data_IF_275743926098
#
_entry.id   IF_275743926098
#
_cell.length_a   1.000
_cell.length_b   1.000
_cell.length_c   1.000
_cell.angle_alpha   90.00
_cell.angle_beta   90.00
_cell.angle_gamma   90.00
#
_symmetry.space_group_name_H-M   'P 1'
#
loop_
_entity.id
_entity.type
_entity.pdbx_description
1 polymer ?
#
# COMPACT_ATOMS: atom_id res chain seq x y z
N UNK A 1 -28.53 -74.62 43.66
CA UNK A 1 -28.53 -73.75 42.22
C UNK A 1 -27.72 -72.38 42.22
N UNK A 2 -26.39 -72.14 41.60
CA UNK A 2 -25.22 -70.94 42.14
C UNK A 2 -26.18 -69.92 40.98
N UNK A 3 -26.34 -68.69 41.64
CA UNK A 3 -26.68 -67.45 41.70
C UNK A 3 -25.52 -66.76 40.61
N UNK A 4 -25.44 -66.29 39.43
CA UNK A 4 -24.57 -65.71 38.97
C UNK A 4 -24.87 -64.56 38.74
N UNK A 5 -24.21 -63.23 39.63
CA UNK A 5 -24.52 -61.64 39.08
C UNK A 5 -23.34 -61.42 38.39
N UNK A 6 -23.99 -60.59 37.03
CA UNK A 6 -23.55 -59.91 35.95
C UNK A 6 -23.33 -58.36 36.41
N UNK A 7 -22.63 -58.12 36.63
CA UNK A 7 -22.19 -56.39 36.72
C UNK A 7 -21.56 -55.85 35.40
N UNK A 8 -22.38 -54.91 34.69
CA UNK A 8 -22.16 -54.45 33.47
C UNK A 8 -21.48 -53.31 34.05
N UNK A 9 -20.18 -53.51 33.77
CA UNK A 9 -19.31 -51.95 33.97
C UNK A 9 -19.51 -50.91 32.52
N UNK A 10 -20.15 -49.97 32.58
CA UNK A 10 -20.39 -48.69 31.66
C UNK A 10 -19.37 -48.13 31.42
N UNK A 11 -18.09 -48.15 30.91
CA UNK A 11 -16.84 -47.07 30.34
C UNK A 11 -17.56 -45.97 29.55
N UNK A 12 -18.12 -44.81 30.15
CA UNK A 12 -18.15 -43.68 29.61
C UNK A 12 -16.48 -42.94 28.84
N UNK A 13 -16.36 -42.98 27.74
CA UNK A 13 -15.47 -42.55 27.41
C UNK A 13 -15.43 -40.86 27.12
N UNK A 14 -14.76 -40.16 28.02
CA UNK A 14 -14.92 -38.66 27.73
C UNK A 14 -13.53 -38.11 26.74
N UNK A 15 -14.30 -38.23 25.28
CA UNK A 15 -13.67 -37.48 24.12
C UNK A 15 -13.73 -36.15 24.98
N UNK A 16 -12.16 -35.89 25.09
CA UNK A 16 -11.93 -33.89 25.13
C UNK A 16 -12.12 -33.95 23.86
N UNK A 17 -12.38 -33.12 23.22
CA UNK A 17 -12.26 -32.57 21.89
C UNK A 17 -11.35 -31.18 22.03
N UNK A 18 -10.22 -31.12 21.97
CA UNK A 18 -8.96 -30.07 21.78
C UNK A 18 -10.07 -29.27 20.83
N UNK A 19 -10.56 -28.53 21.06
CA UNK A 19 -10.96 -27.41 20.30
C UNK A 19 -9.28 -26.65 19.86
N UNK A 20 -8.51 -27.50 18.76
CA UNK A 20 -7.83 -26.68 18.24
C UNK A 20 -8.07 -25.09 18.33
N UNK A 21 -7.65 -23.92 18.83
CA UNK A 21 -8.18 -22.77 18.51
C UNK A 21 -7.25 -22.67 17.29
N UNK A 22 -8.29 -22.62 16.04
CA UNK A 22 -7.28 -22.08 14.20
C UNK A 22 -7.19 -20.78 14.87
N UNK A 23 -5.85 -20.62 14.99
CA UNK A 23 -5.28 -18.92 15.27
C UNK A 23 -5.75 -18.32 13.91
N UNK A 24 -6.83 -17.36 14.40
CA UNK A 24 -7.36 -16.47 13.09
C UNK A 24 -6.78 -15.03 12.69
N UNK A 25 -5.91 -15.06 11.90
CA UNK A 25 -5.94 -13.57 11.74
C UNK A 25 -6.47 -12.72 11.29
N UNK A 26 -6.52 -11.34 11.64
CA UNK A 26 -7.36 -10.36 11.01
C UNK A 26 -6.17 -9.47 10.09
N UNK A 27 -6.75 -8.62 8.92
CA UNK A 27 -5.56 -7.64 8.30
C UNK A 27 -5.85 -6.07 8.41
N UNK A 28 -4.67 -5.52 8.80
CA UNK A 28 -5.26 -4.24 9.44
C UNK A 28 -4.33 -3.34 7.98
N UNK A 29 -5.05 -2.68 7.26
CA UNK A 29 -4.60 -1.95 6.07
C UNK A 29 -4.42 -0.33 6.58
N UNK A 30 -3.29 -0.06 6.48
CA UNK A 30 -2.95 1.41 7.11
C UNK A 30 -2.73 2.34 5.52
N UNK A 31 -3.60 3.69 5.75
CA UNK A 31 -3.27 4.45 4.10
C UNK A 31 -2.97 6.18 4.76
N UNK A 32 -2.81 6.72 3.91
CA UNK A 32 -2.39 7.85 4.33
C UNK A 32 -3.77 8.62 4.82
N UNK A 33 -5.04 8.73 4.14
CA UNK A 33 -6.52 9.37 4.66
C UNK A 33 -6.19 10.73 3.86
N UNK A 34 -7.53 11.15 3.72
CA UNK A 34 -7.72 12.29 2.89
C UNK A 34 -9.00 12.53 2.52
N UNK A 35 -9.45 13.55 2.00
CA UNK A 35 -10.88 13.63 1.42
C UNK A 35 -11.86 12.29 1.21
N UNK A 36 -12.94 12.89 1.45
CA UNK A 36 -14.43 11.52 1.05
C UNK A 36 -13.79 10.59 -0.12
N UNK A 37 -13.81 11.38 -1.30
CA UNK A 37 -13.44 10.69 -2.68
C UNK A 37 -12.17 9.83 -2.47
N UNK A 38 -11.35 10.14 -1.75
CA UNK A 38 -9.85 9.47 -1.08
C UNK A 38 -10.22 8.37 -0.38
N UNK A 39 -10.86 7.97 0.63
CA UNK A 39 -10.93 6.99 1.27
C UNK A 39 -11.65 6.31 1.04
N UNK A 40 -13.19 6.98 0.32
CA UNK A 40 -13.99 5.75 -0.22
C UNK A 40 -13.12 5.17 -1.56
N UNK A 41 -11.67 5.36 -2.24
CA UNK A 41 -11.35 4.67 -3.10
C UNK A 41 -10.59 3.40 -2.25
N UNK A 42 -9.81 4.48 -1.01
CA UNK A 42 -9.38 2.88 -0.41
C UNK A 42 -10.05 1.76 -0.20
N UNK A 43 -11.41 2.29 0.84
CA UNK A 43 -11.95 1.56 0.97
C UNK A 43 -12.94 0.33 0.07
N UNK A 44 -13.09 1.09 -1.42
CA UNK A 44 -13.85 0.34 -2.85
C UNK A 44 -12.33 -0.57 -3.03
N UNK A 45 -10.87 -0.14 -2.74
CA UNK A 45 -9.86 -1.47 -3.18
C UNK A 45 -9.61 -2.66 -1.74
N UNK A 46 -10.11 -2.29 -0.86
CA UNK A 46 -10.36 -3.10 0.40
C UNK A 46 -11.38 -3.99 0.53
N UNK A 47 -12.95 -3.54 0.05
CA UNK A 47 -13.59 -4.19 -0.34
C UNK A 47 -13.43 -5.85 -0.60
N UNK A 48 -13.30 -6.33 -2.09
CA UNK A 48 -12.40 -7.97 -2.01
C UNK A 48 -11.83 -8.07 -1.26
N UNK A 49 -11.17 -7.66 -1.17
CA UNK A 49 -10.26 -8.21 0.23
C UNK A 49 -11.04 -8.64 0.99
N UNK A 50 -11.76 -7.62 2.14
CA UNK A 50 -12.46 -8.36 3.06
C UNK A 50 -13.75 -9.03 3.27
N UNK A 51 -14.31 -9.27 2.29
CA UNK A 51 -14.93 -10.60 1.96
C UNK A 51 -14.23 -12.18 2.21
N UNK A 52 -12.92 -12.09 2.76
CA UNK A 52 -11.89 -12.79 2.78
C UNK A 52 -11.63 -13.23 3.46
N UNK A 53 -11.25 -11.93 4.45
CA UNK A 53 -10.00 -11.55 5.56
C UNK A 53 -11.05 -10.70 6.57
N UNK A 54 -10.96 -10.81 7.97
CA UNK A 54 -11.59 -9.77 8.42
C UNK A 54 -10.17 -8.82 8.40
N UNK A 55 -10.57 -7.39 8.02
CA UNK A 55 -10.29 -6.16 7.69
C UNK A 55 -10.66 -5.06 8.27
N UNK A 56 -9.74 -4.05 9.01
CA UNK A 56 -10.24 -3.00 9.15
C UNK A 56 -8.90 -1.70 8.67
N UNK A 57 -9.47 -0.61 8.35
CA UNK A 57 -8.54 0.53 7.66
C UNK A 57 -8.16 1.25 8.90
N UNK A 58 -6.64 2.03 9.01
CA UNK A 58 -6.47 2.73 9.90
C UNK A 58 -5.94 3.77 8.95
N UNK A 59 -6.74 5.10 8.53
CA UNK A 59 -6.50 6.39 8.28
C UNK A 59 -5.31 7.30 8.68
N UNK A 60 -4.34 7.78 8.28
CA UNK A 60 -3.92 9.35 8.70
C UNK A 60 -2.39 9.01 9.11
N UNK A 61 -1.78 8.30 8.13
CA UNK A 61 -0.34 7.89 8.10
C UNK A 61 0.70 7.68 9.59
N UNK A 62 -0.35 6.19 9.61
CA UNK A 62 0.11 5.58 11.44
C UNK A 62 -0.11 6.65 12.52
N UNK A 63 -1.90 7.18 12.16
CA UNK A 63 -2.12 7.86 13.39
C UNK A 63 -2.34 7.08 14.44
N UNK A 64 -1.97 7.39 15.91
CA UNK A 64 -2.42 6.54 16.89
C UNK A 64 -3.78 6.14 17.51
N UNK A 65 -4.50 6.98 17.48
CA UNK A 65 -6.15 6.70 17.75
C UNK A 65 -6.70 5.91 16.08
N UNK A 66 -6.25 6.38 15.32
CA UNK A 66 -6.86 5.24 14.60
C UNK A 66 -6.20 3.91 14.28
N UNK A 67 -5.19 3.30 14.85
CA UNK A 67 -4.47 2.57 14.49
C UNK A 67 -5.38 2.03 15.87
N UNK A 68 -5.46 1.86 17.20
CA UNK A 68 -6.21 2.11 18.14
C UNK A 68 -7.90 1.52 17.86
N UNK A 69 -8.46 2.00 16.97
CA UNK A 69 -10.09 1.73 16.70
C UNK A 69 -9.13 0.46 16.18
N UNK A 70 -8.97 0.69 14.96
CA UNK A 70 -8.54 -0.26 13.57
C UNK A 70 -8.14 -1.97 14.69
N UNK A 71 -7.32 -1.50 15.51
CA UNK A 71 -7.29 -2.95 16.53
C UNK A 71 -8.06 -3.31 16.90
N UNK A 72 -8.76 -2.77 17.66
CA UNK A 72 -10.03 -2.91 18.67
C UNK A 72 -11.01 -3.37 17.72
N UNK A 73 -11.67 -3.05 16.73
CA UNK A 73 -12.44 -3.39 15.69
C UNK A 73 -12.02 -4.78 15.42
N UNK A 74 -10.70 -5.31 15.08
CA UNK A 74 -10.28 -6.62 14.88
C UNK A 74 -10.31 -7.57 16.02
N UNK A 75 -9.76 -6.93 17.56
CA UNK A 75 -10.04 -7.99 18.52
C UNK A 75 -11.68 -8.60 18.76
N UNK A 76 -12.49 -7.35 18.49
CA UNK A 76 -14.00 -7.91 18.83
C UNK A 76 -14.23 -8.95 17.93
N UNK A 77 -13.44 -9.32 16.88
CA UNK A 77 -13.65 -10.41 15.54
C UNK A 77 -13.09 -11.58 16.32
N UNK A 78 -12.52 -11.59 17.36
CA UNK A 78 -11.60 -12.36 18.34
C UNK A 78 -10.36 -13.33 17.89
N UNK A 79 -9.98 -12.53 16.79
CA UNK A 79 -8.33 -12.46 16.07
C UNK A 79 -7.37 -12.46 17.25
N UNK A 80 -6.15 -12.97 16.61
CA UNK A 80 -4.78 -13.51 17.13
C UNK A 80 -3.84 -13.16 16.30
N UNK A 81 -3.95 -12.87 15.42
CA UNK A 81 -2.43 -12.40 14.82
C UNK A 81 -3.45 -11.44 13.97
N UNK A 82 -2.49 -10.26 13.76
CA UNK A 82 -2.58 -8.82 12.95
C UNK A 82 -1.71 -8.76 11.60
N UNK A 83 -1.68 -9.23 10.32
CA UNK A 83 -0.97 -9.03 8.93
C UNK A 83 -1.57 -7.17 9.00
N UNK A 84 -0.15 -6.22 8.90
CA UNK A 84 -0.52 -5.13 8.33
C UNK A 84 0.26 -4.47 7.35
N UNK A 85 -0.80 -4.19 6.40
CA UNK A 85 -0.40 -4.13 5.39
C UNK A 85 -0.29 -2.36 5.15
N UNK A 86 0.96 -1.85 5.12
CA UNK A 86 1.00 -0.37 4.50
C UNK A 86 1.04 -0.11 3.11
N UNK A 87 -0.20 0.70 2.75
CA UNK A 87 -0.97 0.93 1.60
C UNK A 87 -0.34 2.38 1.12
N UNK A 88 1.15 2.60 1.10
CA UNK A 88 1.90 3.40 0.44
C UNK A 88 2.66 3.59 -0.37
N UNK A 89 3.46 4.36 -0.94
CA UNK A 89 4.30 4.46 -2.64
C UNK A 89 5.72 3.82 -2.04
N UNK A 90 5.87 3.97 -0.80
CA UNK A 90 7.37 3.59 -0.40
C UNK A 90 7.40 2.98 1.20
N UNK A 91 8.03 1.78 0.68
CA UNK A 91 8.33 0.99 2.06
C UNK A 91 8.82 1.58 3.41
N UNK A 92 9.67 2.47 3.25
CA UNK A 92 10.00 3.93 4.26
C UNK A 92 9.06 4.32 4.88
N UNK A 93 7.88 4.73 4.52
CA UNK A 93 6.92 5.29 4.45
C UNK A 93 6.22 5.00 5.78
N UNK A 94 6.27 5.56 7.22
CA UNK A 94 5.98 6.05 8.01
C UNK A 94 6.40 4.42 8.68
N UNK A 95 7.62 3.61 8.33
CA UNK A 95 7.34 2.56 8.65
C UNK A 95 7.63 2.52 10.59
N UNK A 96 9.25 3.00 10.52
CA UNK A 96 9.40 3.67 12.15
C UNK A 96 8.47 4.05 12.72
N UNK A 97 7.35 5.07 12.67
CA UNK A 97 6.43 4.91 13.31
C UNK A 97 5.72 3.78 13.69
N UNK A 98 5.01 3.26 12.35
CA UNK A 98 4.07 1.64 12.67
C UNK A 98 4.69 1.08 13.72
N UNK A 99 6.23 0.66 13.42
CA UNK A 99 6.85 -0.48 14.02
C UNK A 99 7.10 -0.07 15.93
N UNK A 100 6.93 1.08 15.81
CA UNK A 100 6.75 2.02 17.53
C UNK A 100 5.41 1.85 17.64
N UNK A 101 4.48 2.13 17.32
CA UNK A 101 3.15 1.92 17.44
C UNK A 101 2.60 0.80 18.06
N UNK A 102 3.06 -0.53 17.06
CA UNK A 102 2.62 -1.86 17.31
C UNK A 102 3.85 -2.59 18.00
N UNK A 103 4.51 -1.59 18.92
CA UNK A 103 5.24 -2.46 20.41
C UNK A 103 6.31 -3.57 19.06
N UNK A 104 6.76 -3.33 17.98
CA UNK A 104 7.37 -4.35 17.67
C UNK A 104 9.11 -3.39 17.58
N UNK A 105 9.22 -2.41 17.73
CA UNK A 105 10.44 -1.69 18.54
C UNK A 105 10.27 -0.68 19.68
N UNK A 106 11.18 -0.30 20.52
CA UNK A 106 11.32 0.72 21.83
C UNK A 106 11.35 1.83 21.23
N UNK A 107 12.23 1.80 20.49
CA UNK A 107 12.70 3.63 20.37
C UNK A 107 11.58 4.39 18.95
N UNK A 108 11.41 5.26 19.50
CA UNK A 108 10.81 6.04 18.98
C UNK A 108 11.28 6.70 17.85
N UNK A 109 10.09 6.97 16.86
CA UNK A 109 10.81 8.30 15.58
C UNK A 109 11.30 9.63 16.19
N UNK A 110 12.56 10.01 15.79
CA UNK A 110 12.58 11.77 16.32
C UNK A 110 11.90 12.72 15.91
N UNK A 111 10.57 12.18 14.91
CA UNK A 111 8.90 13.28 15.09
C UNK A 111 8.03 11.85 14.30
N UNK A 112 6.95 12.61 15.35
CA UNK A 112 5.60 11.72 14.55
C UNK A 112 5.01 12.72 13.24
N UNK A 113 5.10 11.69 12.49
CA UNK A 113 4.26 12.35 11.61
C UNK A 113 2.67 12.50 11.13
N UNK A 114 2.17 13.38 10.54
CA UNK A 114 0.64 14.17 10.53
C UNK A 114 0.65 14.79 9.76
N UNK A 115 -1.23 15.05 9.49
CA UNK A 115 -1.38 15.69 8.26
C UNK A 115 -0.90 16.76 8.54
N UNK A 116 -0.68 17.62 9.89
CA UNK A 116 0.16 18.76 10.38
C UNK A 116 0.85 18.66 9.86
N UNK A 117 1.64 17.91 9.38
CA UNK A 117 3.46 18.13 9.70
C UNK A 117 4.34 17.46 10.42
N UNK A 118 5.42 17.50 10.46
CA UNK A 118 6.25 16.68 12.19
C UNK A 118 5.76 17.54 12.96
N UNK A 119 5.64 16.30 13.82
CA UNK A 119 5.14 16.82 15.59
C UNK A 119 5.95 16.44 16.64
N UNK A 120 6.44 17.20 17.15
CA UNK A 120 7.11 17.32 18.77
C UNK A 120 6.70 16.43 20.14
N UNK A 121 6.63 15.65 20.13
CA UNK A 121 5.60 14.84 21.52
C UNK A 121 6.58 15.22 22.32
N UNK A 122 6.37 15.70 23.11
CA UNK A 122 7.32 16.04 24.81
C UNK A 122 7.61 14.19 25.83
N UNK A 123 6.61 13.62 25.75
CA UNK A 123 6.32 12.27 25.52
C UNK A 123 5.90 11.65 24.24
N UNK A 124 6.43 10.72 23.55
CA UNK A 124 6.02 9.76 22.51
C UNK A 124 4.53 9.12 22.73
N UNK A 125 3.49 9.12 22.17
CA UNK A 125 2.70 8.41 22.06
C UNK A 125 2.37 6.85 22.20
N UNK A 126 1.53 6.36 23.54
CA UNK A 126 2.00 4.99 23.90
C UNK A 126 1.72 4.06 22.54
N UNK A 127 2.37 2.78 22.59
CA UNK A 127 2.02 2.03 21.63
C UNK A 127 0.63 1.47 22.18
N UNK A 128 0.08 0.95 20.79
CA UNK A 128 -1.14 0.33 20.61
C UNK A 128 -0.98 -1.06 20.83
N UNK A 129 -1.94 -1.28 22.42
CA UNK A 129 -1.67 -2.79 23.22
C UNK A 129 -2.88 -3.61 22.16
N UNK A 130 -1.84 -4.35 22.24
CA UNK A 130 -2.72 -5.92 21.33
C UNK A 130 -2.05 -7.21 21.74
N UNK A 131 -2.42 -8.09 22.20
CA UNK A 131 -2.36 -9.58 22.92
C UNK A 131 -1.93 -10.38 22.28
N UNK A 132 -2.29 -10.74 20.78
CA UNK A 132 -1.36 -11.52 19.52
C UNK A 132 -0.61 -10.90 19.07
N UNK A 133 -0.11 -11.75 18.13
CA UNK A 133 1.51 -11.90 17.38
C UNK A 133 0.82 -10.88 15.61
N UNK A 134 2.08 -9.77 15.40
CA UNK A 134 1.90 -8.78 14.65
C UNK A 134 2.77 -9.09 13.92
N UNK A 135 3.06 -8.88 12.91
CA UNK A 135 3.44 -8.90 11.18
C UNK A 135 3.38 -7.64 10.32
N UNK A 136 4.45 -6.69 9.96
CA UNK A 136 4.00 -5.76 9.29
C UNK A 136 4.68 -5.90 7.56
N UNK A 137 3.84 -5.30 6.64
CA UNK A 137 4.42 -5.56 5.71
C UNK A 137 5.78 -4.75 5.25
N UNK A 138 7.09 -5.02 4.94
CA UNK A 138 8.17 -4.39 4.28
C UNK A 138 8.61 -3.97 3.13
N UNK A 139 7.53 -4.04 1.97
CA UNK A 139 7.63 -3.54 0.86
C UNK A 139 6.41 -2.83 0.75
N UNK A 140 6.04 -2.08 -0.22
CA UNK A 140 5.09 -0.83 -0.71
C UNK A 140 4.72 -1.38 -1.92
N UNK A 141 4.02 0.00 -2.52
CA UNK A 141 3.47 0.12 -3.80
C UNK A 141 4.42 -0.05 -4.89
N UNK A 142 5.79 0.71 -4.71
CA UNK A 142 6.79 1.14 -5.70
C UNK A 142 7.31 -0.19 -6.18
N UNK A 143 7.80 -1.65 -4.63
CA UNK A 143 8.17 -2.88 -5.03
C UNK A 143 7.09 -3.55 -5.32
N UNK A 144 5.98 -3.74 -5.82
CA UNK A 144 4.73 -4.08 -6.26
C UNK A 144 4.77 -4.26 -8.10
N UNK A 145 4.97 -5.43 -8.35
CA UNK A 145 4.64 -5.78 -9.91
C UNK A 145 3.34 -5.41 -10.73
N UNK A 146 2.20 -5.99 -10.02
CA UNK A 146 1.12 -5.44 -10.11
C UNK A 146 1.05 -3.71 -10.67
N UNK A 147 1.74 -3.01 -10.05
CA UNK A 147 1.73 -1.99 -10.28
C UNK A 147 2.12 -0.81 -11.55
N UNK A 148 3.34 -2.07 -11.67
CA UNK A 148 3.77 -2.12 -13.21
C UNK A 148 2.54 -2.72 -14.30
N UNK A 149 1.87 -3.97 -14.18
CA UNK A 149 0.75 -3.90 -14.89
C UNK A 149 -0.38 -2.92 -14.60
N UNK A 150 -0.76 -1.72 -13.86
CA UNK A 150 -1.72 -1.13 -13.65
C UNK A 150 -1.01 0.11 -14.55
N UNK A 151 -0.17 0.65 -14.66
CA UNK A 151 0.91 1.73 -15.56
C UNK A 151 0.54 0.80 -16.77
N UNK A 152 0.77 -0.43 -17.12
CA UNK A 152 0.37 -0.87 -18.61
C UNK A 152 -0.90 -1.03 -19.12
N UNK A 153 -1.60 -1.32 -18.70
CA UNK A 153 -3.26 -1.00 -18.90
C UNK A 153 -3.55 0.21 -19.04
N UNK A 154 -3.42 0.89 -18.11
CA UNK A 154 -3.52 2.72 -18.24
C UNK A 154 -2.88 3.33 -19.64
N UNK A 155 -1.57 2.85 -19.91
CA UNK A 155 -0.89 3.55 -20.95
C UNK A 155 -1.66 2.74 -22.46
N UNK A 156 -2.31 1.49 -22.05
CA UNK A 156 -2.79 0.69 -23.33
C UNK A 156 -3.82 1.29 -23.69
N UNK A 157 -4.68 1.48 -22.08
CA UNK A 157 -6.34 2.42 -22.62
C UNK A 157 -6.40 3.72 -23.52
N UNK A 158 -5.04 4.41 -23.25
CA UNK A 158 -4.66 6.03 -23.92
C UNK A 158 -4.50 5.57 -24.85
N UNK A 159 -3.69 4.87 -25.52
CA UNK A 159 -2.60 4.32 -27.11
C UNK A 159 -3.83 4.45 -28.18
N UNK A 160 -3.48 5.00 -28.95
CA UNK A 160 -4.38 5.13 -30.49
C UNK A 160 -3.01 4.44 -31.44
N UNK A 161 -1.73 4.84 -31.25
CA UNK A 161 -0.92 4.43 -32.56
C UNK A 161 0.65 4.70 -31.60
N UNK A 162 1.26 3.50 -30.42
CA UNK A 162 1.91 3.56 -29.91
C UNK A 162 3.57 3.95 -30.58
N UNK A 163 3.82 3.63 -31.85
CA UNK A 163 4.53 4.50 -32.65
C UNK A 163 5.28 5.89 -32.56
N UNK A 164 4.24 6.22 -32.26
CA UNK A 164 4.03 7.88 -32.50
C UNK A 164 3.64 8.31 -30.75
N UNK A 165 3.66 7.85 -30.27
CA UNK A 165 3.03 7.94 -28.70
C UNK A 165 4.49 7.68 -27.75
N UNK A 166 4.90 8.50 -26.59
CA UNK A 166 5.78 8.51 -25.14
C UNK A 166 4.88 8.92 -24.37
N UNK A 167 5.67 7.44 -23.18
CA UNK A 167 4.59 7.77 -21.69
C UNK A 167 5.43 8.39 -20.81
N UNK A 168 5.02 9.58 -20.32
CA UNK A 168 5.40 9.89 -19.04
C UNK A 168 4.55 9.28 -17.69
N UNK A 169 5.68 8.61 -16.70
CA UNK A 169 5.08 8.45 -15.64
C UNK A 169 5.57 9.48 -14.62
N UNK A 170 4.60 10.11 -13.92
CA UNK A 170 4.87 11.17 -12.96
C UNK A 170 4.73 10.60 -11.60
N UNK A 171 5.76 10.31 -10.72
CA UNK A 171 5.49 10.46 -9.05
C UNK A 171 5.80 11.09 -8.29
N UNK A 172 5.17 11.56 -6.82
CA UNK A 172 5.35 12.32 -5.93
C UNK A 172 6.67 12.61 -5.74
N UNK A 173 8.27 11.39 -5.76
CA UNK A 173 9.81 11.83 -5.30
C UNK A 173 9.44 12.25 -3.60
N UNK A 174 10.89 12.35 -3.36
CA UNK A 174 11.28 12.28 -2.35
C UNK A 174 12.31 14.00 -2.32
N UNK A 175 12.85 14.75 -1.24
CA UNK A 175 13.06 15.69 -0.59
C UNK A 175 14.80 14.98 -0.74
N UNK A 176 15.25 14.10 -0.21
CA UNK A 176 16.78 13.65 -1.08
C UNK A 176 16.92 12.91 -1.58
N UNK A 177 17.91 13.06 -2.52
CA UNK A 177 18.41 13.10 -3.63
C UNK A 177 18.59 11.55 -3.97
N UNK A 178 19.07 11.17 -2.87
CA UNK A 178 19.46 9.15 -3.24
C UNK A 178 18.43 8.93 -2.90
N UNK A 179 17.40 8.99 -1.69
CA UNK A 179 16.21 8.20 -1.78
C UNK A 179 15.21 8.76 -3.21
N UNK A 180 15.43 9.57 -3.82
CA UNK A 180 14.61 10.36 -4.73
C UNK A 180 14.65 9.44 -6.08
N UNK A 181 16.61 9.55 -6.12
CA UNK A 181 16.76 8.03 -7.58
C UNK A 181 16.46 6.74 -6.90
N UNK A 182 16.39 6.41 -6.10
CA UNK A 182 15.89 4.77 -5.84
C UNK A 182 14.32 5.00 -6.00
N UNK A 183 13.87 6.09 -5.99
CA UNK A 183 11.93 5.96 -6.27
C UNK A 183 12.11 5.95 -7.66
N UNK A 184 12.79 6.75 -8.19
CA UNK A 184 13.16 6.83 -9.84
C UNK A 184 13.19 5.34 -10.38
N UNK A 185 14.46 4.77 -10.26
CA UNK A 185 15.01 3.47 -10.62
C UNK A 185 13.92 2.21 -10.15
N UNK A 186 12.98 2.59 -8.95
CA UNK A 186 11.86 1.30 -8.74
C UNK A 186 11.12 1.51 -9.71
N UNK A 187 10.38 3.05 -9.93
CA UNK A 187 9.46 3.48 -10.87
C UNK A 187 9.69 2.82 -12.00
N UNK A 188 11.23 3.13 -12.40
CA UNK A 188 11.58 2.81 -14.05
C UNK A 188 11.39 1.06 -14.34
N UNK A 189 11.70 0.14 -13.33
CA UNK A 189 11.79 -1.17 -13.29
C UNK A 189 10.06 -1.29 -13.42
N UNK A 190 9.12 -0.86 -12.77
CA UNK A 190 7.58 -0.66 -13.29
C UNK A 190 7.45 -1.07 -14.86
N UNK A 191 8.01 0.27 -14.98
CA UNK A 191 7.72 0.74 -16.73
C UNK A 191 7.98 -0.06 -17.40
N UNK A 192 8.71 -0.65 -17.34
CA UNK A 192 9.46 -1.96 -18.49
C UNK A 192 8.20 -3.04 -18.77
N UNK A 193 7.21 -3.27 -17.77
CA UNK A 193 5.75 -3.40 -18.12
C UNK A 193 4.68 -2.75 -19.13
N UNK A 194 5.32 -1.28 -18.93
CA UNK A 194 4.84 -0.53 -19.90
C UNK A 194 5.62 -0.41 -21.18
N UNK A 195 6.71 -0.55 -21.57
CA UNK A 195 7.80 -0.67 -22.45
C UNK A 195 7.45 -2.29 -23.36
N UNK A 196 7.17 -3.35 -22.59
CA UNK A 196 6.80 -4.64 -23.14
C UNK A 196 5.27 -4.49 -23.73
N UNK A 197 4.44 -3.93 -23.01
CA UNK A 197 2.92 -4.24 -23.63
C UNK A 197 3.00 -3.09 -24.99
N UNK A 198 3.46 -2.06 -24.95
CA UNK A 198 3.68 -0.91 -26.59
C UNK A 198 4.64 -0.57 -26.70
N UNK A 199 5.02 -0.69 -27.71
CA UNK A 199 6.06 -0.20 -28.87
C UNK A 199 5.79 0.84 -29.05
N UNK A 200 5.94 1.70 -27.76
CA UNK A 200 5.65 3.23 -27.44
C UNK A 200 7.21 3.80 -28.12
N UNK A 201 7.17 4.88 -28.55
CA UNK A 201 8.28 6.24 -29.30
C UNK A 201 9.37 6.00 -27.89
N UNK A 202 8.63 6.44 -26.57
CA UNK A 202 9.61 6.33 -25.54
C UNK A 202 8.87 6.51 -24.02
N UNK A 203 9.71 6.26 -23.46
CA UNK A 203 8.90 5.64 -22.05
C UNK A 203 10.04 6.23 -20.75
N UNK A 204 9.62 7.19 -20.13
CA UNK A 204 10.28 7.51 -19.09
C UNK A 204 9.20 7.74 -17.70
N UNK A 205 10.21 8.24 -16.52
CA UNK A 205 9.82 8.36 -15.35
C UNK A 205 10.52 9.77 -14.61
N UNK A 206 9.47 10.29 -14.12
CA UNK A 206 10.20 11.76 -13.69
C UNK A 206 9.03 11.77 -11.42
N UNK A 207 9.79 12.28 -10.92
CA UNK A 207 9.35 13.12 -9.94
C UNK A 207 9.37 14.45 -9.80
N UNK A 208 7.82 14.51 -9.41
CA UNK A 208 7.45 16.18 -9.52
C UNK A 208 8.40 16.26 -7.76
N UNK A 209 8.62 15.57 -7.54
CA UNK A 209 9.48 16.22 -5.36
C UNK A 209 8.25 17.56 -5.08
N UNK A 210 6.90 16.80 -4.69
CA UNK A 210 6.11 17.91 -4.81
C UNK A 210 6.51 18.67 -3.59
N UNK A 211 6.91 18.17 -2.57
CA UNK A 211 6.72 18.98 -1.12
C UNK A 211 8.08 20.03 -1.00
N UNK A 212 9.17 19.29 -2.10
CA UNK A 212 10.59 20.01 -1.92
C UNK A 212 10.24 21.54 -3.17
N UNK A 213 10.07 23.08 -2.57
CA UNK A 213 10.18 23.96 -3.50
C UNK A 213 11.18 23.85 -4.22
N UNK A 214 12.18 23.95 -3.74
CA UNK A 214 13.64 24.26 -5.11
C UNK A 214 14.02 23.28 -5.90
N UNK A 215 13.70 21.88 -4.94
CA UNK A 215 14.03 20.97 -5.96
C UNK A 215 12.87 20.07 -7.20
N UNK A 216 11.29 20.61 -6.76
CA UNK A 216 10.25 20.71 -7.06
C UNK A 216 10.24 21.33 -8.73
N UNK A 217 10.53 22.78 -8.49
CA UNK A 217 10.73 23.71 -9.89
C UNK A 217 11.90 22.96 -10.40
N UNK A 218 13.39 22.48 -10.40
CA UNK A 218 13.71 21.69 -11.29
C UNK A 218 12.73 20.68 -12.06
N UNK A 219 12.61 19.96 -11.38
CA UNK A 219 11.33 18.37 -11.35
C UNK A 219 10.30 18.81 -12.63
N UNK A 220 9.47 20.15 -12.25
CA UNK A 220 8.49 20.84 -13.23
C UNK A 220 8.96 21.18 -14.42
N UNK A 221 10.54 21.87 -14.68
CA UNK A 221 10.89 21.89 -15.91
C UNK A 221 11.36 20.83 -16.94
N UNK A 222 11.86 20.06 -16.09
CA UNK A 222 11.89 18.62 -16.56
C UNK A 222 10.80 17.69 -17.48
N UNK A 223 9.93 17.67 -16.08
CA UNK A 223 8.82 16.94 -16.81
C UNK A 223 7.66 17.95 -18.12
N UNK A 224 7.80 19.34 -17.77
CA UNK A 224 7.66 20.07 -19.31
C UNK A 224 8.25 19.74 -20.11
N UNK A 225 9.73 19.98 -20.21
CA UNK A 225 10.19 19.81 -21.30
C UNK A 225 10.47 18.59 -22.21
N UNK A 226 10.40 17.69 -21.29
CA UNK A 226 9.67 16.20 -22.18
C UNK A 226 8.25 16.19 -22.70
N UNK A 227 7.02 16.94 -22.31
CA UNK A 227 6.04 16.86 -22.94
C UNK A 227 6.03 17.58 -24.10
N UNK A 228 6.52 19.04 -24.11
CA UNK A 228 7.14 19.74 -24.80
C UNK A 228 7.88 19.31 -26.30
N UNK A 229 9.12 18.51 -25.63
CA UNK A 229 9.50 17.92 -26.64
C UNK A 229 8.94 16.71 -27.56
N UNK A 230 8.61 15.99 -26.92
CA UNK A 230 7.69 14.42 -27.55
C UNK A 230 6.42 15.03 -27.99
N UNK A 231 5.85 16.12 -27.74
CA UNK A 231 4.35 16.56 -28.97
C UNK A 231 4.84 17.59 -29.86
N UNK A 232 6.40 17.86 -30.62
CA UNK A 232 6.85 18.17 -31.73
C UNK A 232 6.22 17.01 -33.02
N UNK A 233 5.90 17.85 -33.99
CA UNK A 233 5.79 16.63 -35.08
C UNK A 233 4.10 16.34 -34.99
N UNK A 234 4.17 15.28 -34.98
CA UNK A 234 3.15 14.30 -34.80
C UNK A 234 3.01 13.31 -33.60
N UNK A 235 3.98 14.06 -32.77
CA UNK A 235 4.16 13.11 -31.17
C UNK A 235 3.45 13.28 -30.40
N UNK A 236 2.36 12.65 -29.77
CA UNK A 236 1.79 12.61 -28.38
C UNK A 236 2.64 12.16 -27.31
N UNK A 237 1.82 12.70 -26.39
CA UNK A 237 2.25 12.41 -24.91
C UNK A 237 1.64 11.68 -24.08
N UNK A 238 1.35 10.33 -23.44
CA UNK A 238 0.57 10.09 -22.81
C UNK A 238 1.73 10.46 -21.32
N UNK A 239 0.48 10.62 -20.26
CA UNK A 239 0.67 11.06 -18.88
C UNK A 239 0.16 10.26 -17.87
N UNK A 240 0.99 9.44 -17.19
CA UNK A 240 0.15 8.74 -15.96
C UNK A 240 0.98 9.26 -14.77
N UNK A 241 -0.43 8.91 -13.79
CA UNK A 241 0.09 9.48 -12.52
C UNK A 241 0.81 8.43 -11.57
N UNK A 242 1.81 8.35 -11.19
CA UNK A 242 2.38 7.14 -10.25
C UNK A 242 2.18 7.60 -8.36
N UNK A 243 0.53 7.83 -8.28
CA UNK A 243 -0.22 7.44 -7.11
C UNK A 243 -0.92 7.28 -6.96
N UNK A 244 -1.45 6.83 -5.46
CA UNK A 244 -2.64 5.78 -5.38
C UNK A 244 -3.83 6.18 -5.61
N UNK A 245 -3.81 7.61 -5.19
CA UNK A 245 -5.09 8.13 -6.19
C UNK A 245 -5.51 9.93 -6.88
N UNK A 246 -5.57 9.60 -8.26
CA UNK A 246 -6.03 10.94 -8.98
C UNK A 246 -4.78 11.25 -9.43
N UNK A 247 -4.63 12.62 -10.09
CA UNK A 247 -3.82 13.10 -10.84
C UNK A 247 -3.06 13.61 -9.75
N UNK A 248 -3.35 14.39 -9.11
CA UNK A 248 -2.63 15.19 -8.16
C UNK A 248 -2.08 16.86 -8.82
N UNK A 249 -1.14 17.10 -8.13
CA UNK A 249 -0.72 18.45 -8.60
C UNK A 249 -0.32 18.53 -10.51
N UNK A 250 -0.55 17.48 -10.72
CA UNK A 250 0.35 17.42 -12.45
C UNK A 250 -0.32 17.84 -13.16
N UNK A 251 -1.44 18.48 -13.04
CA UNK A 251 -2.85 19.18 -13.87
C UNK A 251 -2.21 20.36 -13.76
N UNK A 252 -1.66 20.95 -12.90
CA UNK A 252 -1.22 22.52 -12.68
C UNK A 252 0.44 22.58 -13.49
N UNK A 253 0.85 21.42 -12.92
CA UNK A 253 2.06 21.45 -13.80
C UNK A 253 2.54 21.46 -15.29
N UNK A 254 1.32 20.86 -16.25
CA UNK A 254 0.95 20.42 -17.47
C UNK A 254 0.24 21.82 -17.72
N UNK A 255 -0.19 22.29 -17.10
CA UNK A 255 -0.97 23.39 -18.01
C UNK A 255 -0.55 24.17 -18.93
N UNK A 256 -1.18 24.43 -20.04
CA UNK A 256 -0.79 25.02 -21.28
C UNK A 256 -0.46 24.02 -22.56
N UNK A 257 -0.04 22.65 -21.78
CA UNK A 257 0.80 21.47 -22.23
C UNK A 257 -0.28 21.07 -23.28
N UNK A 258 -0.19 19.95 -24.35
CA UNK A 258 -1.09 18.98 -24.61
C UNK A 258 -0.17 17.54 -24.14
N UNK A 259 -1.64 16.70 -23.93
CA UNK A 259 -0.97 15.18 -23.08
C UNK A 259 -2.54 14.79 -23.53
N UNK A 260 -2.28 13.40 -23.26
CA UNK A 260 -3.40 12.62 -22.72
C UNK A 260 -3.59 11.87 -21.70
N UNK A 261 -4.72 12.07 -20.88
CA UNK A 261 -4.37 11.68 -19.72
C UNK A 261 -6.23 10.95 -19.51
N UNK A 262 -5.72 9.65 -18.33
CA UNK A 262 -7.62 9.63 -18.01
C UNK A 262 -7.34 10.55 -16.63
N UNK A 263 -6.24 10.89 -15.80
CA UNK A 263 -5.90 11.52 -14.72
C UNK A 263 -6.23 10.53 -13.55
N UNK A 264 -6.41 9.14 -13.48
CA UNK A 264 -6.76 8.10 -12.63
C UNK A 264 -5.20 7.27 -12.37
N UNK A 265 -5.18 7.56 -10.86
CA UNK A 265 -4.35 6.73 -9.60
C UNK A 265 -3.75 5.38 -10.16
N UNK A 266 -3.38 5.14 -9.13
CA UNK A 266 -3.27 3.34 -9.18
C UNK A 266 -4.52 2.80 -8.64
N UNK A 267 -5.07 3.58 -7.99
CA UNK A 267 -6.95 3.29 -7.56
C UNK A 267 -7.88 4.03 -8.68
N UNK A 268 -8.70 2.89 -8.90
CA UNK A 268 -9.62 2.25 -8.24
C UNK A 268 -9.07 0.81 -9.14
N UNK A 269 -7.85 0.60 -9.48
CA UNK A 269 -7.64 -0.34 -10.22
C UNK A 269 -7.57 -1.57 -9.68
N UNK A 270 -7.82 -2.88 -10.12
CA UNK A 270 -7.84 -4.08 -8.63
C UNK A 270 -6.90 -4.76 -8.57
N UNK A 271 -5.49 -4.51 -9.31
CA UNK A 271 -4.66 -4.86 -8.97
C UNK A 271 -3.99 -4.16 -7.65
N UNK A 272 -4.31 -3.24 -6.83
CA UNK A 272 -3.74 -2.55 -5.45
C UNK A 272 -4.60 -3.95 -4.85
N UNK A 273 -6.21 -4.25 -4.97
CA UNK A 273 -6.26 -5.30 -4.20
C UNK A 273 -5.78 -6.43 -4.28
N UNK A 274 -5.20 -6.89 -5.67
CA UNK A 274 -4.31 -8.22 -5.26
C UNK A 274 -3.61 -8.01 -4.45
N UNK A 275 -2.56 -6.86 -4.69
CA UNK A 275 -1.54 -6.50 -4.04
C UNK A 275 -1.72 -6.83 -2.20
N UNK A 276 -2.36 -6.05 -2.22
CA UNK A 276 -3.03 -6.30 -0.06
C UNK A 276 -3.28 -7.50 -0.12
N UNK A 277 -4.36 -7.99 -0.30
CA UNK A 277 -4.29 -10.09 -0.36
C UNK A 277 -3.10 -10.77 -0.74
N UNK A 278 -2.00 -10.48 -1.32
CA UNK A 278 -0.76 -11.67 -1.94
C UNK A 278 -0.24 -11.03 -0.43
N UNK A 279 0.13 -9.61 -0.35
CA UNK A 279 0.58 -9.06 1.23
C UNK A 279 0.26 -9.67 2.65
N UNK A 280 -1.04 -9.74 2.36
CA UNK A 280 -1.77 -10.01 4.16
C UNK A 280 -1.04 -11.60 3.91
N UNK A 281 -1.29 -12.38 2.89
CA UNK A 281 -1.19 -13.89 2.86
C UNK A 281 0.35 -13.84 3.18
N UNK A 282 1.04 -13.52 2.48
CA UNK A 282 2.89 -13.62 2.95
C UNK A 282 2.78 -13.13 4.59
N UNK A 283 2.02 -12.04 5.01
CA UNK A 283 2.62 -11.87 6.50
C UNK A 283 1.92 -13.44 7.62
N UNK A 284 0.29 -13.50 7.16
CA UNK A 284 -0.32 -14.79 7.53
C UNK A 284 0.96 -16.28 7.51
N UNK A 285 1.73 -16.35 6.75
CA UNK A 285 2.72 -17.42 6.48
C UNK A 285 3.59 -16.60 7.55
N UNK A 286 4.64 -16.05 7.55
CA UNK A 286 5.73 -14.98 8.28
C UNK A 286 4.86 -16.00 9.69
N UNK A 287 3.49 -14.82 10.50
CA UNK A 287 3.09 -15.28 11.77
C UNK A 287 2.56 -16.36 12.25
N UNK A 288 2.46 -17.64 11.04
CA UNK A 288 2.31 -19.28 11.52
C UNK A 288 3.80 -19.75 11.49
N UNK A 289 5.04 -19.06 11.20
CA UNK A 289 6.36 -19.94 11.17
C UNK A 289 6.54 -19.84 12.99
N UNK A 290 6.85 -18.70 13.16
CA UNK A 290 6.57 -18.31 14.53
C UNK A 290 6.22 -18.57 16.21
N UNK A 291 5.45 -19.95 15.68
CA UNK A 291 4.75 -20.54 16.68
C UNK A 291 5.48 -21.89 16.77
N UNK A 292 6.39 -22.16 16.29
CA UNK A 292 7.08 -23.47 16.39
C UNK A 292 8.36 -23.17 16.82
N UNK A 293 8.72 -22.01 17.57
CA UNK A 293 10.01 -21.68 18.64
C UNK A 293 9.47 -21.66 19.73
#
# INVERSE_FOLDING_TARGET
MRIALLATLLLLSVTTSSAQSSNSCGLLVMAHGGAEKWNAAVEDAVAPVREKIPTSIAFGMANPETMKAAVAELEEQKIDCIAVVRLFMSAHSFLHQTEYLLGLREDPPPFFISHHGPQHHHEPPTPVEFQGKIAISQTALLDASEMGEVLAMNARALSDSSGNESVLIIAHGAGDDVVNDEWLLKLDRLSDTVREIGLFRSVAVHSLREDWKEKRSKSEADIRGFVEEHTEGDGRVIVLPFRLFGFGPYAKVLEGLTYESNGIGLLPHPKVSTWIERTANELFVELSQDTDA
#
